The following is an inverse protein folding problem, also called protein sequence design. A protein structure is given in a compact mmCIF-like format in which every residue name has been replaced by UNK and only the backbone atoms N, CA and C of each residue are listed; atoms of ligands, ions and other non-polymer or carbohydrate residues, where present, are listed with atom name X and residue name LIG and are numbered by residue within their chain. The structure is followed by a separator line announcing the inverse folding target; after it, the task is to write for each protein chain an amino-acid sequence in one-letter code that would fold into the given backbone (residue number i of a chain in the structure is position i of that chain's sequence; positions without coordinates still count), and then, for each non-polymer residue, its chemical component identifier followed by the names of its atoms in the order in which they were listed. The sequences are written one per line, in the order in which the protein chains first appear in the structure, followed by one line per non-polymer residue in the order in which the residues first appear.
data_IF_477036909085
#
_entry.id   IF_477036909085
#
_cell.length_a   1.000
_cell.length_b   1.000
_cell.length_c   1.000
_cell.angle_alpha   90.00
_cell.angle_beta   90.00
_cell.angle_gamma   90.00
#
_symmetry.space_group_name_H-M   'P 1'
#
loop_
_entity.id
_entity.type
_entity.pdbx_description
1 polymer ?
#
# COMPACT_ATOMS: atom_id res chain seq x y z
N UNK A 1 -9.90 -5.67 14.64
CA UNK A 1 -9.02 -5.38 13.84
C UNK A 1 -7.84 -5.93 14.31
N UNK A 2 -7.30 -6.25 13.41
CA UNK A 2 -5.75 -7.15 13.35
C UNK A 2 -4.95 -5.71 12.91
N UNK A 3 -4.02 -5.73 14.08
CA UNK A 3 -2.87 -4.18 13.05
C UNK A 3 -1.70 -5.43 12.76
N UNK A 4 -1.11 -5.51 11.25
CA UNK A 4 0.08 -6.01 11.01
C UNK A 4 0.98 -4.90 10.21
N UNK A 5 1.25 -3.81 10.89
CA UNK A 5 1.76 -2.80 10.66
C UNK A 5 1.55 -0.95 10.72
N UNK A 6 2.53 -0.13 10.61
CA UNK A 6 2.36 1.55 11.08
C UNK A 6 2.87 2.06 10.18
N UNK A 7 2.16 3.10 9.79
CA UNK A 7 2.87 3.61 8.74
C UNK A 7 3.07 5.20 8.93
N UNK A 8 3.70 6.16 8.68
CA UNK A 8 4.16 7.48 8.71
C UNK A 8 3.66 8.09 7.84
N UNK A 9 3.07 9.13 7.61
CA UNK A 9 2.79 10.25 6.24
C UNK A 9 4.13 10.59 6.24
N UNK A 10 4.94 10.46 4.75
CA UNK A 10 5.89 11.32 4.14
C UNK A 10 5.50 12.17 3.52
N UNK A 11 6.54 12.94 2.66
CA UNK A 11 6.24 14.07 2.06
C UNK A 11 4.93 14.15 0.72
N UNK A 12 4.68 13.01 0.35
CA UNK A 12 3.33 12.77 -0.41
C UNK A 12 3.39 11.55 -0.69
N UNK A 13 3.56 10.51 0.45
CA UNK A 13 3.14 8.85 0.49
C UNK A 13 3.11 8.71 1.92
N UNK A 14 3.77 7.23 2.43
CA UNK A 14 4.19 6.56 3.40
C UNK A 14 4.67 5.83 3.91
N UNK A 15 5.84 5.97 4.29
CA UNK A 15 6.76 4.46 5.09
C UNK A 15 6.23 3.96 6.26
N UNK A 16 6.55 2.74 6.28
CA UNK A 16 5.74 1.75 7.64
C UNK A 16 6.46 0.67 7.36
N UNK A 17 6.40 -0.05 8.49
CA UNK A 17 6.75 -1.79 8.43
C UNK A 17 5.45 -2.59 7.92
N UNK A 18 5.55 -3.75 7.86
CA UNK A 18 4.46 -4.56 7.69
C UNK A 18 4.92 -6.18 8.68
N UNK A 19 4.32 -6.43 9.30
CA UNK A 19 4.81 -7.84 10.31
C UNK A 19 3.64 -8.69 10.53
N UNK A 20 3.64 -9.58 9.86
CA UNK A 20 2.89 -10.96 10.06
C UNK A 20 3.55 -11.74 11.08
N UNK A 21 2.73 -12.78 11.09
CA UNK A 21 3.78 -14.40 11.47
C UNK A 21 5.21 -14.58 10.59
N UNK A 22 5.23 -14.38 9.56
CA UNK A 22 5.63 -14.72 8.40
C UNK A 22 6.66 -13.72 7.62
N UNK A 23 6.30 -12.58 7.80
CA UNK A 23 6.95 -11.47 7.04
C UNK A 23 6.98 -10.35 8.18
N UNK A 24 8.44 -9.44 7.93
CA UNK A 24 8.72 -8.54 8.64
C UNK A 24 9.57 -7.53 7.40
N UNK A 25 8.95 -6.75 6.78
CA UNK A 25 9.69 -5.64 5.33
C UNK A 25 9.11 -4.36 6.03
N UNK A 26 10.05 -3.43 5.86
CA UNK A 26 9.83 -2.24 5.67
C UNK A 26 8.94 -2.23 4.01
N UNK A 27 8.31 -0.72 4.34
CA UNK A 27 7.48 -0.81 3.12
C UNK A 27 6.96 0.57 2.65
N UNK A 28 7.07 1.17 2.01
CA UNK A 28 6.76 2.20 1.23
C UNK A 28 5.74 2.58 0.12
N UNK A 29 4.98 3.24 0.31
CA UNK A 29 3.91 3.62 -0.52
C UNK A 29 3.95 5.13 -1.27
N UNK A 30 5.11 5.22 -2.44
CA UNK A 30 5.38 5.75 -3.31
C UNK A 30 3.98 6.85 -4.71
N UNK A 31 4.44 7.89 -4.45
CA UNK A 31 3.11 8.00 -5.18
C UNK A 31 2.82 7.91 -6.75
N UNK A 32 2.23 7.77 -6.89
CA UNK A 32 1.62 7.21 -8.84
C UNK A 32 1.29 8.32 -9.76
N UNK A 33 2.18 8.60 -10.66
CA UNK A 33 1.50 9.60 -11.86
C UNK A 33 0.19 8.74 -13.09
N UNK A 34 -1.08 9.02 -12.48
CA UNK A 34 -2.12 8.39 -13.20
C UNK A 34 -2.15 8.50 -14.13
N UNK A 35 -1.67 10.00 -14.77
CA UNK A 35 -2.32 10.77 -16.44
C UNK A 35 -3.80 10.74 -16.04
N UNK A 36 -3.62 10.57 -17.67
CA UNK A 36 -5.75 9.89 -17.04
C UNK A 36 -6.55 9.27 -17.61
N UNK A 37 -5.67 7.86 -16.26
CA UNK A 37 -6.14 7.05 -16.21
C UNK A 37 -6.61 6.95 -14.72
N UNK A 38 -8.35 7.36 -14.47
CA UNK A 38 -8.17 7.66 -13.19
C UNK A 38 -8.57 5.94 -12.22
N UNK A 39 -8.44 4.73 -13.03
CA UNK A 39 -8.04 3.32 -12.45
C UNK A 39 -7.09 2.96 -12.10
N UNK A 40 -6.06 3.83 -12.90
CA UNK A 40 -4.66 3.79 -12.09
C UNK A 40 -4.56 4.25 -10.40
N UNK A 41 -3.58 3.17 -10.29
CA UNK A 41 -3.40 3.26 -8.43
C UNK A 41 -3.10 4.68 -8.07
N UNK A 42 -3.22 5.51 -6.91
CA UNK A 42 -2.61 6.38 -6.19
C UNK A 42 -0.89 6.02 -5.71
N UNK A 43 -0.85 4.97 -5.31
CA UNK A 43 0.48 4.74 -5.19
C UNK A 43 1.14 3.34 -5.44
N UNK A 44 2.29 3.51 -5.68
CA UNK A 44 2.82 2.23 -6.08
C UNK A 44 3.39 1.92 -4.56
N UNK A 45 3.24 0.33 -3.91
CA UNK A 45 3.87 -0.44 -2.98
C UNK A 45 5.06 -0.87 -3.38
N UNK A 46 6.35 -0.48 -2.47
CA UNK A 46 7.55 -0.55 -2.70
C UNK A 46 7.98 -1.63 -1.74
N UNK A 47 9.08 -2.59 -1.82
CA UNK A 47 9.79 -3.54 -0.50
C UNK A 47 11.20 -3.54 -1.44
N UNK A 48 12.20 -3.06 -0.05
CA UNK A 48 13.53 -3.17 -1.01
C UNK A 48 13.83 -2.91 -2.31
N UNK A 49 13.21 -1.70 -2.76
CA UNK A 49 13.20 -1.06 -4.31
C UNK A 49 12.41 -1.63 -4.71
N UNK A 50 11.98 -2.65 -5.11
CA UNK A 50 10.57 -3.08 -6.26
C UNK A 50 9.54 -3.18 -5.54
N UNK A 51 8.43 -3.12 -6.41
CA UNK A 51 7.15 -2.89 -6.68
C UNK A 51 6.04 -4.65 -6.54
N UNK A 52 6.28 -4.21 -5.25
CA UNK A 52 5.18 -5.52 -4.54
C UNK A 52 3.34 -5.51 -4.30
N UNK A 53 2.87 -4.47 -4.98
CA UNK A 53 1.60 -4.33 -4.96
C UNK A 53 1.45 -2.50 -5.28
N UNK A 54 0.38 -2.13 -5.04
CA UNK A 54 -0.28 -0.98 -5.54
C UNK A 54 -1.54 -0.54 -4.36
N UNK A 55 -2.04 0.65 -4.41
CA UNK A 55 -2.90 1.17 -3.37
C UNK A 55 -3.22 2.53 -4.07
N UNK A 56 -4.72 2.65 -3.41
CA UNK A 56 -6.11 3.81 -3.96
C UNK A 56 -6.37 4.54 -2.28
N UNK A 57 -6.43 5.51 -3.14
CA UNK A 57 -7.34 6.79 -2.06
C UNK A 57 -8.75 6.50 -2.13
N UNK A 58 -9.31 5.73 -1.07
CA UNK A 58 -10.94 5.69 -1.12
C UNK A 58 -11.56 6.39 0.28
N UNK A 59 -12.85 6.58 0.11
CA UNK A 59 -13.59 6.81 0.97
C UNK A 59 -14.71 5.95 1.54
N UNK A 60 -14.36 5.87 2.57
CA UNK A 60 -15.91 4.92 3.48
C UNK A 60 -17.25 4.96 3.37
N UNK A 61 -17.94 4.26 3.30
CA UNK A 61 -19.36 4.78 3.59
C UNK A 61 -19.86 6.03 4.43
N UNK A 62 -18.77 5.66 5.74
CA UNK A 62 -18.94 6.40 6.74
C UNK A 62 -18.37 8.16 6.18
N UNK A 63 -17.91 8.11 5.06
CA UNK A 63 -17.35 9.14 4.68
C UNK A 63 -15.92 9.53 5.19
N UNK A 64 -15.46 8.37 5.66
CA UNK A 64 -13.66 8.43 6.38
C UNK A 64 -12.89 8.13 5.04
N UNK A 65 -11.82 9.41 4.93
CA UNK A 65 -10.77 8.61 3.89
C UNK A 65 -9.90 7.52 4.05
N UNK A 66 -9.42 6.84 3.38
CA UNK A 66 -8.48 5.89 3.91
C UNK A 66 -7.90 4.95 2.19
N UNK A 67 -6.71 4.54 2.53
CA UNK A 67 -5.91 3.69 1.95
C UNK A 67 -6.08 2.54 1.27
N UNK A 68 -7.06 1.86 0.47
CA UNK A 68 -6.71 0.46 0.04
C UNK A 68 -5.50 -0.19 -0.77
N UNK A 69 -5.15 -1.04 0.25
CA UNK A 69 -3.65 -1.16 -0.39
C UNK A 69 -3.91 -2.88 -1.07
N UNK A 70 -3.17 -3.46 -1.81
CA UNK A 70 -3.33 -4.27 -2.27
C UNK A 70 -2.25 -5.17 -2.33
N UNK A 71 -1.40 -6.31 -2.06
CA UNK A 71 -0.21 -6.83 -1.93
C UNK A 71 0.27 -8.04 -3.20
N UNK A 72 0.69 -7.92 -3.79
CA UNK A 72 0.80 -8.73 -5.47
C UNK A 72 2.52 -9.29 -4.88
N UNK A 73 3.05 -10.23 -4.44
CA UNK A 73 4.40 -10.45 -4.22
C UNK A 73 4.17 -12.34 -4.90
N UNK A 74 5.50 -12.82 -5.21
CA UNK A 74 5.06 -14.31 -5.32
C UNK A 74 5.50 -15.27 -4.33
N UNK A 75 5.68 -14.32 -2.95
CA UNK A 75 5.91 -15.22 -1.94
C UNK A 75 3.97 -15.74 -1.21
N UNK A 76 3.35 -14.50 -1.55
CA UNK A 76 1.97 -15.01 -1.61
C UNK A 76 0.82 -16.16 -2.60
N UNK A 77 0.32 -17.19 -1.96
CA UNK A 77 -0.56 -18.11 -2.91
C UNK A 77 -1.09 -17.48 -4.23
N UNK A 78 -1.62 -15.69 -3.79
CA UNK A 78 -2.26 -15.12 -4.42
C UNK A 78 -2.31 -13.84 -4.36
N UNK A 79 -2.67 -12.74 -4.78
CA UNK A 79 -2.90 -11.49 -4.35
C UNK A 79 -3.36 -11.26 -3.30
N UNK A 80 -3.17 -10.39 -2.56
CA UNK A 80 -3.69 -9.90 -0.93
C UNK A 80 -4.17 -8.83 -0.82
#
# INVERSE_FOLDING_TARGET
MANIGTFTADKDGFNGQLRTLTLNVKVKLVPNDKGNNESAPDFRLQAAGHDIGAAWKKTSEAGRPYVSVTLDDPSFPATV
#
